data_IF_657525936039
#
_entry.id   IF_657525936039
#
_cell.length_a   1.000
_cell.length_b   1.000
_cell.length_c   1.000
_cell.angle_alpha   90.00
_cell.angle_beta   90.00
_cell.angle_gamma   90.00
#
_symmetry.space_group_name_H-M   'P 1'
#
loop_
_entity.id
_entity.type
_entity.pdbx_description
1 polymer ?
#
# COMPACT_ATOMS: atom_id res chain seq x y z
N UNK A 1 41.47 -2.00 15.21
CA UNK A 1 42.48 -2.00 13.94
C UNK A 1 41.74 -2.61 12.69
N UNK A 2 42.14 -2.54 11.46
CA UNK A 2 41.57 -2.76 10.49
C UNK A 2 42.59 -3.42 9.26
N UNK A 3 42.65 -4.63 8.53
CA UNK A 3 43.06 -4.77 7.66
C UNK A 3 42.73 -4.77 6.03
N UNK A 4 43.12 -4.38 5.19
CA UNK A 4 43.05 -4.49 3.51
C UNK A 4 43.12 -5.15 3.43
N UNK A 5 42.11 -6.57 2.11
CA UNK A 5 43.06 -6.99 0.80
C UNK A 5 42.13 -6.85 -0.36
N UNK A 6 42.62 -6.00 -0.79
CA UNK A 6 42.57 -5.33 -2.14
C UNK A 6 41.26 -4.23 -1.64
N UNK A 7 39.63 -4.77 -2.21
CA UNK A 7 38.82 -3.68 -1.87
C UNK A 7 37.82 -3.94 -0.11
N UNK A 8 38.07 -5.34 -0.14
CA UNK A 8 37.52 -5.85 1.27
C UNK A 8 38.55 -5.15 2.77
N UNK A 9 37.53 -4.67 3.69
CA UNK A 9 38.08 -4.55 4.99
C UNK A 9 37.39 -5.63 5.88
N UNK A 10 38.65 -5.91 7.04
CA UNK A 10 38.54 -6.46 7.85
C UNK A 10 38.75 -6.14 8.82
N UNK A 11 38.25 -6.21 10.00
CA UNK A 11 38.49 -5.59 11.65
C UNK A 11 39.08 -6.64 12.18
N UNK A 12 40.62 -6.35 12.69
CA UNK A 12 41.58 -6.93 13.20
C UNK A 12 41.02 -6.63 15.23
N UNK A 13 40.37 -7.60 15.49
CA UNK A 13 39.85 -7.39 17.22
C UNK A 13 40.74 -8.70 17.32
N UNK A 14 41.50 -8.01 18.74
CA UNK A 14 42.56 -8.74 19.87
C UNK A 14 40.76 -9.15 20.88
N UNK A 15 41.13 -10.70 21.27
CA UNK A 15 39.79 -10.79 22.10
C UNK A 15 40.64 -11.86 23.05
N UNK A 16 40.30 -11.68 24.22
CA UNK A 16 40.87 -13.08 25.27
C UNK A 16 40.13 -14.34 24.85
N UNK A 17 40.64 -15.68 24.88
CA UNK A 17 39.82 -16.66 24.41
C UNK A 17 38.25 -16.46 25.11
N UNK A 18 37.07 -17.36 24.23
CA UNK A 18 35.53 -17.68 24.76
C UNK A 18 35.43 -18.38 26.37
N UNK A 19 36.59 -19.06 26.79
CA UNK A 19 36.83 -19.80 27.56
C UNK A 19 36.93 -18.76 28.75
N UNK A 20 37.48 -17.57 28.52
CA UNK A 20 37.76 -16.46 29.71
C UNK A 20 37.38 -15.23 30.14
N UNK A 21 35.90 -15.25 29.84
CA UNK A 21 34.78 -14.80 29.10
C UNK A 21 33.37 -15.02 29.53
N UNK A 22 32.90 -15.88 29.59
CA UNK A 22 31.61 -16.46 29.53
C UNK A 22 31.21 -16.00 30.78
N UNK A 23 31.58 -15.42 31.50
CA UNK A 23 30.61 -15.55 32.99
C UNK A 23 31.65 -14.42 33.81
N UNK A 24 30.87 -13.39 34.39
CA UNK A 24 31.12 -12.08 35.09
C UNK A 24 31.89 -12.50 36.23
N UNK A 25 32.12 -13.69 36.64
CA UNK A 25 33.31 -13.89 37.23
C UNK A 25 34.90 -14.45 36.79
N UNK A 26 34.62 -14.75 35.80
CA UNK A 26 35.78 -14.67 34.66
C UNK A 26 36.28 -13.96 34.28
N UNK A 27 35.42 -13.01 33.94
CA UNK A 27 36.10 -11.03 33.97
C UNK A 27 36.08 -10.12 35.32
N UNK A 28 35.75 -10.69 36.58
CA UNK A 28 36.43 -10.38 37.85
C UNK A 28 37.94 -11.19 38.29
N UNK A 29 37.75 -11.52 37.71
CA UNK A 29 39.28 -12.71 38.13
C UNK A 29 40.34 -12.17 37.01
N UNK A 30 40.25 -11.72 35.93
CA UNK A 30 40.79 -10.73 34.94
C UNK A 30 42.08 -10.32 36.15
N UNK A 31 43.46 -11.17 35.57
CA UNK A 31 44.36 -10.70 35.87
C UNK A 31 45.19 -9.24 34.66
N UNK A 32 45.32 -7.80 35.80
CA UNK A 32 45.71 -6.47 35.73
C UNK A 32 47.47 -6.85 35.87
N UNK A 33 48.51 -6.35 34.98
CA UNK A 33 49.88 -5.60 35.60
C UNK A 33 49.76 -4.90 36.50
N UNK A 34 49.99 -4.52 37.36
CA UNK A 34 50.82 -2.95 37.78
C UNK A 34 52.24 -2.59 37.11
N UNK A 35 52.12 -1.56 37.61
CA UNK A 35 53.53 -1.14 37.27
C UNK A 35 54.86 -1.37 38.24
N UNK A 36 54.82 -2.43 39.04
CA UNK A 36 55.44 -3.46 39.90
C UNK A 36 55.65 -4.43 39.41
N UNK A 37 55.00 -4.77 38.32
CA UNK A 37 55.00 -5.85 37.83
C UNK A 37 54.27 -6.98 38.59
N UNK A 38 53.46 -6.52 39.62
CA UNK A 38 52.73 -8.02 40.18
C UNK A 38 51.07 -7.62 39.47
N UNK A 39 51.03 -8.88 39.48
CA UNK A 39 49.39 -9.55 38.45
C UNK A 39 48.61 -9.30 39.96
N UNK A 40 47.57 -8.66 39.83
CA UNK A 40 46.48 -8.59 40.44
C UNK A 40 44.75 -8.78 39.73
N UNK A 41 44.09 -9.04 40.28
CA UNK A 41 42.52 -9.73 39.76
C UNK A 41 41.68 -8.28 39.82
N UNK A 42 41.26 -8.01 38.72
CA UNK A 42 40.20 -7.15 37.98
C UNK A 42 39.47 -6.62 39.17
N UNK A 43 38.95 -7.72 39.97
CA UNK A 43 37.86 -7.29 41.20
C UNK A 43 38.75 -6.60 42.07
N UNK A 44 39.60 -6.41 42.22
CA UNK A 44 40.48 -5.68 43.33
C UNK A 44 40.35 -4.03 42.83
N UNK A 45 40.61 -3.92 41.53
CA UNK A 45 40.62 -2.32 41.51
C UNK A 45 39.20 -2.06 40.65
N UNK A 46 38.35 -2.74 40.17
CA UNK A 46 37.16 -2.47 39.62
C UNK A 46 35.91 -3.31 40.33
N UNK A 47 34.56 -2.92 39.95
CA UNK A 47 33.41 -3.65 40.44
C UNK A 47 32.67 -3.80 38.90
N UNK A 48 32.38 -5.27 38.96
CA UNK A 48 31.97 -5.80 37.59
C UNK A 48 30.79 -6.23 37.78
N UNK A 49 30.07 -5.29 36.99
CA UNK A 49 28.13 -6.11 37.34
C UNK A 49 27.58 -6.18 35.94
N UNK A 50 26.78 -7.05 35.97
CA UNK A 50 25.87 -7.21 34.76
C UNK A 50 24.74 -6.11 34.78
N UNK A 51 24.54 -5.53 33.48
CA UNK A 51 23.76 -4.47 33.78
C UNK A 51 23.05 -4.84 32.24
N UNK A 52 21.35 -4.32 32.27
CA UNK A 52 20.86 -4.45 31.16
C UNK A 52 20.73 -3.44 30.79
N UNK A 53 20.77 -3.12 29.43
CA UNK A 53 20.61 -1.54 28.62
C UNK A 53 20.31 -1.99 27.34
N UNK A 54 19.80 -0.77 26.79
CA UNK A 54 18.83 -1.26 25.59
C UNK A 54 19.77 -1.54 24.56
N UNK A 55 19.44 -2.86 23.73
CA UNK A 55 20.33 -3.38 22.79
C UNK A 55 20.81 -2.45 21.39
N UNK A 56 19.96 -1.33 20.78
CA UNK A 56 19.78 -0.46 19.93
C UNK A 56 19.36 0.44 20.26
N UNK A 57 20.31 1.83 19.78
CA UNK A 57 19.17 3.32 20.18
C UNK A 57 18.83 3.95 18.69
N UNK A 58 17.67 3.90 18.04
CA UNK A 58 17.21 4.05 16.77
C UNK A 58 17.07 5.40 16.46
N UNK A 59 17.59 6.31 16.03
CA UNK A 59 17.45 7.53 15.75
C UNK A 59 16.43 7.85 14.11
N UNK A 60 15.57 8.70 14.44
CA UNK A 60 15.19 9.63 12.59
C UNK A 60 15.27 11.24 13.31
N UNK A 61 15.48 11.78 12.03
CA UNK A 61 15.84 13.27 11.84
C UNK A 61 16.47 13.53 13.60
N UNK A 62 17.73 13.69 13.89
CA UNK A 62 18.81 13.23 15.04
C UNK A 62 17.74 13.08 16.15
N UNK A 63 16.65 12.78 16.46
CA UNK A 63 15.32 12.39 17.87
C UNK A 63 15.83 10.69 17.68
N UNK A 64 15.70 10.41 18.99
CA UNK A 64 15.38 9.02 19.56
C UNK A 64 13.89 8.64 19.42
N UNK A 65 14.07 7.29 18.35
CA UNK A 65 12.63 6.89 18.15
C UNK A 65 12.45 5.34 19.04
N UNK A 66 11.24 4.43 18.91
CA UNK A 66 10.75 3.50 19.35
C UNK A 66 9.87 3.05 18.59
N UNK A 67 10.01 1.60 17.41
CA UNK A 67 8.85 1.31 17.03
C UNK A 67 8.19 0.42 17.71
N UNK A 68 7.26 0.36 17.58
CA UNK A 68 6.06 -0.44 17.86
C UNK A 68 5.52 -1.22 16.71
N UNK A 69 6.17 -2.40 16.17
CA UNK A 69 5.49 -3.15 15.12
C UNK A 69 4.46 -3.86 15.22
N UNK A 70 2.88 -3.88 14.37
CA UNK A 70 2.17 -4.65 14.70
C UNK A 70 2.00 -5.45 13.22
N UNK A 71 1.28 -7.05 13.29
CA UNK A 71 0.37 -7.10 12.17
C UNK A 71 -1.10 -7.32 12.21
N UNK A 72 -1.66 -6.81 11.51
CA UNK A 72 -3.35 -7.13 11.06
C UNK A 72 -3.65 -8.11 10.92
N UNK A 73 -4.56 -9.06 11.53
CA UNK A 73 -5.35 -9.84 11.10
C UNK A 73 -6.72 -10.35 10.90
N UNK A 74 -7.59 -10.64 9.66
CA UNK A 74 -8.79 -10.83 9.99
C UNK A 74 -9.49 -9.18 10.07
N UNK A 75 -8.96 -7.95 9.89
CA UNK A 75 -9.60 -6.63 9.70
C UNK A 75 -8.48 -5.89 9.12
N UNK A 76 -9.15 -4.51 8.34
CA UNK A 76 -8.49 -3.67 7.75
C UNK A 76 -7.43 -3.02 8.61
N UNK A 77 -6.62 -2.32 7.94
CA UNK A 77 -5.73 -1.79 8.26
C UNK A 77 -5.90 -0.65 8.83
N UNK A 78 -6.72 0.30 7.50
CA UNK A 78 -7.10 1.62 8.01
C UNK A 78 -8.01 1.40 9.67
N UNK A 79 -8.77 1.33 9.15
CA UNK A 79 -9.53 1.14 10.85
C UNK A 79 -9.34 0.32 12.19
N UNK A 80 -8.39 -0.61 11.76
CA UNK A 80 -7.18 -0.88 12.90
C UNK A 80 -6.32 0.30 13.77
N UNK A 81 -5.89 0.88 12.58
CA UNK A 81 -5.06 2.02 12.82
C UNK A 81 -5.90 3.44 13.34
N UNK A 82 -7.19 3.59 12.76
CA UNK A 82 -7.88 4.77 13.26
C UNK A 82 -8.07 4.49 15.01
N UNK A 83 -8.93 2.92 14.88
CA UNK A 83 -9.11 2.86 16.28
C UNK A 83 -8.10 2.91 17.63
N UNK A 84 -6.85 2.60 17.04
CA UNK A 84 -5.68 2.79 17.94
C UNK A 84 -5.56 4.39 18.38
N UNK A 85 -5.31 4.89 17.26
CA UNK A 85 -5.22 6.49 17.28
C UNK A 85 -6.63 6.91 18.19
N UNK A 86 -7.69 6.82 18.05
CA UNK A 86 -8.50 7.03 19.54
C UNK A 86 -8.14 6.89 20.64
N UNK A 87 -8.09 5.36 20.65
CA UNK A 87 -7.15 4.75 22.31
C UNK A 87 -5.91 5.64 22.64
N UNK A 88 -4.94 5.89 21.39
CA UNK A 88 -3.84 6.59 22.24
C UNK A 88 -4.29 8.43 22.69
N UNK A 89 -4.97 8.75 21.95
CA UNK A 89 -5.34 10.37 22.14
C UNK A 89 -6.01 10.37 23.23
N UNK A 90 -7.22 9.23 23.76
CA UNK A 90 -7.81 8.92 24.92
C UNK A 90 -7.09 8.87 26.18
N UNK A 91 -6.23 7.55 25.99
CA UNK A 91 -5.41 7.15 27.21
C UNK A 91 -4.03 7.60 27.30
N UNK A 92 -3.07 8.35 26.62
CA UNK A 92 -2.11 8.24 26.29
C UNK A 92 -1.91 9.92 26.66
N UNK A 93 -1.43 10.29 27.64
CA UNK A 93 -1.16 12.02 27.39
C UNK A 93 0.49 11.73 27.50
N UNK A 94 1.30 12.82 26.36
CA UNK A 94 2.38 12.59 25.79
C UNK A 94 3.00 13.29 26.72
N UNK A 95 4.03 13.54 27.19
CA UNK A 95 5.33 14.51 27.64
C UNK A 95 5.42 15.71 26.69
N UNK A 96 5.80 16.61 26.89
CA UNK A 96 6.04 17.86 25.89
C UNK A 96 7.65 17.47 25.35
N UNK A 97 7.46 17.38 23.87
CA UNK A 97 8.99 16.98 23.18
C UNK A 97 8.64 15.04 22.66
N UNK A 98 7.57 15.01 23.05
CA UNK A 98 6.97 13.45 22.54
C UNK A 98 5.65 13.48 21.46
N UNK A 99 6.20 12.97 20.53
CA UNK A 99 5.30 12.74 18.75
C UNK A 99 5.09 11.00 18.73
N UNK A 100 3.76 10.91 18.49
CA UNK A 100 3.56 10.08 17.90
C UNK A 100 3.33 9.74 16.02
N UNK A 101 3.67 8.69 15.47
CA UNK A 101 3.86 8.94 13.62
C UNK A 101 3.48 7.90 13.74
N UNK A 102 2.19 7.81 12.82
CA UNK A 102 2.00 5.70 11.86
C UNK A 102 2.50 5.55 10.98
N UNK A 103 3.13 5.01 10.67
CA UNK A 103 3.89 4.95 9.71
C UNK A 103 3.79 3.49 8.81
N UNK A 104 5.08 3.23 7.92
CA UNK A 104 5.10 1.93 7.28
C UNK A 104 3.39 1.83 6.16
N UNK A 105 3.07 0.40 6.20
CA UNK A 105 1.62 -0.13 5.02
C UNK A 105 0.60 0.96 5.44
N UNK A 106 0.02 1.68 6.64
CA UNK A 106 -0.88 2.67 7.04
C UNK A 106 -0.30 3.54 6.27
N UNK A 107 0.54 4.71 6.27
CA UNK A 107 1.22 5.25 5.71
C UNK A 107 0.91 5.57 4.08
N UNK A 108 1.67 4.47 3.51
CA UNK A 108 1.76 4.18 2.19
C UNK A 108 -0.13 4.23 1.25
N UNK A 109 -0.70 3.15 2.12
CA UNK A 109 -1.84 3.41 2.09
C UNK A 109 -2.55 4.93 2.31
N UNK A 110 -2.85 5.86 3.31
CA UNK A 110 -2.59 7.19 3.49
C UNK A 110 -2.22 8.26 2.01
N UNK A 111 -0.94 7.94 1.71
CA UNK A 111 -0.83 8.73 0.43
C UNK A 111 -1.26 8.15 -0.75
N UNK A 112 -1.14 6.89 -1.19
CA UNK A 112 -2.36 5.91 -2.28
C UNK A 112 -3.58 6.83 -2.54
N UNK A 113 -4.29 6.71 -1.10
CA UNK A 113 -5.35 7.24 -1.30
C UNK A 113 -5.46 8.80 -1.49
N UNK A 114 -4.85 9.40 -0.98
CA UNK A 114 -4.51 11.22 -1.53
C UNK A 114 -4.78 11.24 -2.59
N UNK A 115 -3.69 10.56 -3.57
CA UNK A 115 -3.19 10.54 -4.78
C UNK A 115 -4.44 9.90 -6.11
N UNK A 116 -5.46 8.91 -5.65
CA UNK A 116 -6.33 8.07 -6.05
C UNK A 116 -7.35 9.81 -6.21
N UNK A 117 -7.51 10.24 -4.52
CA UNK A 117 -8.56 11.29 -4.63
C UNK A 117 -8.05 12.50 -5.19
N UNK A 118 -7.22 12.67 -5.99
CA UNK A 118 -6.81 14.05 -6.98
C UNK A 118 -7.02 13.02 -8.58
N UNK A 119 -6.30 12.27 -8.43
CA UNK A 119 -6.57 11.63 -9.59
C UNK A 119 -7.45 10.90 -10.61
N UNK A 120 -8.44 10.38 -10.05
CA UNK A 120 -10.26 10.18 -10.29
C UNK A 120 -10.92 10.73 -10.39
N UNK A 121 -10.81 12.12 -10.11
CA UNK A 121 -11.63 13.14 -10.36
C UNK A 121 -11.50 13.99 -11.76
N UNK A 122 -9.70 14.38 -11.81
CA UNK A 122 -9.04 14.68 -13.21
C UNK A 122 -9.58 13.39 -14.41
N UNK A 123 -8.89 12.84 -14.18
CA UNK A 123 -9.16 11.17 -15.46
C UNK A 123 -11.17 11.17 -15.89
N UNK A 124 -11.73 11.63 -14.89
CA UNK A 124 -13.39 11.35 -15.08
C UNK A 124 -13.47 12.56 -15.81
N UNK A 125 -13.61 14.02 -15.74
CA UNK A 125 -12.79 14.85 -16.51
C UNK A 125 -12.46 15.10 -17.57
N UNK A 126 -11.18 14.39 -17.97
CA UNK A 126 -10.75 14.42 -19.18
C UNK A 126 -11.38 13.03 -19.51
N UNK A 127 -12.34 11.89 -19.50
CA UNK A 127 -12.63 11.22 -20.45
C UNK A 127 -14.18 12.26 -20.64
N UNK A 128 -14.73 13.04 -19.66
CA UNK A 128 -16.00 13.46 -20.70
C UNK A 128 -15.34 14.76 -21.73
N UNK A 129 -14.41 15.26 -21.10
CA UNK A 129 -13.69 16.14 -22.22
C UNK A 129 -13.16 15.41 -23.90
N UNK A 130 -12.84 14.09 -23.56
CA UNK A 130 -12.80 13.31 -24.85
C UNK A 130 -14.37 13.01 -25.31
N UNK A 131 -14.65 12.41 -24.81
CA UNK A 131 -16.13 12.32 -25.17
C UNK A 131 -16.53 13.50 -25.73
N UNK A 132 -16.76 14.69 -25.25
CA UNK A 132 -17.49 15.69 -26.16
C UNK A 132 -16.93 15.93 -27.40
N UNK A 133 -15.57 15.74 -27.80
CA UNK A 133 -15.20 15.83 -28.81
C UNK A 133 -15.29 15.06 -29.55
N UNK A 134 -14.79 13.57 -29.38
CA UNK A 134 -15.63 12.19 -30.09
C UNK A 134 -16.98 12.53 -30.98
N UNK A 135 -18.06 12.72 -29.94
CA UNK A 135 -19.59 12.96 -30.69
C UNK A 135 -19.30 14.56 -30.44
N UNK A 136 -19.19 15.30 -30.28
CA UNK A 136 -19.13 17.23 -30.70
C UNK A 136 -20.96 17.14 -30.03
N UNK A 137 -21.06 16.59 -29.11
CA UNK A 137 -22.02 16.56 -28.29
C UNK A 137 -22.37 16.09 -26.73
N UNK A 138 -22.59 17.10 -25.63
CA UNK A 138 -22.69 16.98 -24.58
C UNK A 138 -23.95 15.68 -24.20
N UNK A 139 -25.02 15.85 -24.66
CA UNK A 139 -25.90 15.16 -24.36
C UNK A 139 -25.22 13.48 -24.92
N UNK A 140 -24.74 13.14 -25.68
CA UNK A 140 -24.10 11.57 -26.17
C UNK A 140 -22.68 11.34 -25.34
N UNK A 141 -22.05 12.74 -24.72
CA UNK A 141 -21.11 12.82 -23.91
C UNK A 141 -21.26 12.52 -22.05
N UNK A 142 -22.74 12.40 -21.75
CA UNK A 142 -23.47 12.52 -20.77
C UNK A 142 -23.53 11.25 -20.60
N UNK A 143 -24.36 10.75 -21.68
CA UNK A 143 -25.11 9.36 -21.94
C UNK A 143 -23.69 8.03 -22.02
N UNK A 144 -23.12 7.88 -22.76
CA UNK A 144 -21.89 7.29 -22.28
C UNK A 144 -21.32 7.28 -20.99
N UNK A 145 -21.35 8.84 -20.69
CA UNK A 145 -20.70 8.66 -18.99
C UNK A 145 -22.01 7.88 -17.96
N UNK A 146 -22.91 8.08 -18.33
CA UNK A 146 -24.23 7.33 -17.62
C UNK A 146 -23.79 5.99 -17.20
N UNK A 147 -22.90 5.67 -18.00
CA UNK A 147 -22.67 3.82 -17.54
C UNK A 147 -21.23 3.70 -16.69
N UNK A 148 -20.49 5.08 -16.06
CA UNK A 148 -19.69 4.71 -14.88
C UNK A 148 -20.20 4.21 -13.66
N UNK A 149 -21.60 5.30 -13.47
CA UNK A 149 -21.85 4.80 -12.08
C UNK A 149 -23.09 3.38 -12.64
N UNK A 150 -23.33 3.07 -13.53
CA UNK A 150 -24.26 1.90 -13.62
C UNK A 150 -22.92 0.80 -12.91
N UNK A 151 -21.73 0.50 -13.82
CA UNK A 151 -20.76 -0.34 -13.57
C UNK A 151 -20.23 -0.20 -12.22
N UNK A 152 -20.17 1.10 -11.58
CA UNK A 152 -20.00 0.83 -10.31
C UNK A 152 -20.37 -0.10 -9.27
N UNK A 153 -22.23 -0.01 -9.51
CA UNK A 153 -22.73 -0.53 -9.01
C UNK A 153 -22.58 -2.66 -8.77
N UNK A 154 -22.37 -3.10 -9.95
CA UNK A 154 -21.29 -4.37 -10.00
C UNK A 154 -20.08 -4.34 -9.14
N UNK A 155 -19.06 -3.22 -9.54
CA UNK A 155 -18.05 -3.87 -8.53
C UNK A 155 -18.21 -3.32 -7.10
N UNK A 156 -19.15 -2.82 -6.43
CA UNK A 156 -19.56 -2.52 -5.25
C UNK A 156 -20.20 -4.13 -4.65
N UNK A 157 -20.93 -4.39 -5.44
CA UNK A 157 -21.41 -5.64 -5.25
C UNK A 157 -20.88 -6.88 -5.10
N UNK A 158 -19.73 -6.88 -6.09
CA UNK A 158 -19.16 -7.78 -5.80
C UNK A 158 -17.96 -7.78 -5.03
N UNK A 159 -18.06 -6.90 -4.09
CA UNK A 159 -16.83 -6.40 -3.18
C UNK A 159 -17.77 -6.89 -2.07
N UNK A 160 -18.94 -6.58 -1.78
CA UNK A 160 -19.65 -6.82 -0.71
C UNK A 160 -19.99 -8.48 -0.70
N UNK A 161 -20.08 -9.12 -1.93
CA UNK A 161 -20.50 -10.90 -1.83
C UNK A 161 -19.16 -11.38 -0.82
N UNK A 162 -17.96 -10.57 -1.58
CA UNK A 162 -16.84 -11.62 -0.96
C UNK A 162 -15.98 -10.96 0.38
N UNK A 163 -17.11 -10.10 0.73
CA UNK A 163 -17.06 -9.56 2.14
C UNK A 163 -15.66 -7.97 2.52
N UNK A 164 -15.18 -8.67 1.15
CA UNK A 164 -13.78 -7.58 1.11
C UNK A 164 -13.78 -6.18 1.58
N UNK A 165 -13.30 -5.12 2.19
CA UNK A 165 -13.01 -3.83 2.31
C UNK A 165 -12.47 -2.98 1.02
N UNK A 166 -13.12 -1.60 0.72
CA UNK A 166 -12.16 -1.03 0.01
C UNK A 166 -11.11 -1.03 0.12
N UNK A 167 -10.02 -1.51 -1.15
CA UNK A 167 -8.41 -1.45 -0.60
C UNK A 167 -8.58 -0.29 -2.08
N UNK A 168 -6.94 -0.12 -1.95
CA UNK A 168 -6.33 0.89 -3.08
C UNK A 168 -6.35 0.05 -4.33
N UNK A 169 -6.00 -1.25 -3.91
CA UNK A 169 -6.24 -2.22 -5.23
C UNK A 169 -7.34 -2.14 -5.95
N UNK A 170 -8.97 -2.67 -5.12
CA UNK A 170 -10.49 -2.23 -5.90
C UNK A 170 -10.31 -0.80 -6.14
N UNK A 171 -9.54 0.25 -5.83
CA UNK A 171 -9.98 1.45 -6.20
C UNK A 171 -9.71 1.54 -7.81
N UNK A 172 -8.22 1.06 -8.14
CA UNK A 172 -7.40 0.79 -9.65
C UNK A 172 -8.77 -0.03 -10.10
N UNK A 173 -8.91 -1.45 -9.85
CA UNK A 173 -9.80 -1.93 -10.45
C UNK A 173 -11.38 -1.45 -10.83
N UNK A 174 -11.82 -0.36 -9.95
CA UNK A 174 -12.72 0.50 -10.39
C UNK A 174 -12.45 0.85 -11.53
N UNK A 175 -11.38 1.96 -11.76
CA UNK A 175 -10.68 2.86 -12.66
C UNK A 175 -10.64 2.05 -14.13
N UNK A 176 -10.08 0.82 -14.24
CA UNK A 176 -10.09 0.17 -15.19
C UNK A 176 -11.78 -0.45 -15.27
N UNK A 177 -12.35 -0.83 -14.62
CA UNK A 177 -13.92 -0.85 -15.19
C UNK A 177 -14.30 -0.06 -15.47
N UNK A 178 -14.46 1.33 -14.96
CA UNK A 178 -14.86 2.65 -16.06
C UNK A 178 -14.16 2.71 -17.42
N UNK A 179 -12.80 2.04 -17.34
CA UNK A 179 -12.46 2.64 -18.83
C UNK A 179 -13.20 1.59 -19.59
N UNK A 180 -13.61 0.22 -19.27
CA UNK A 180 -14.16 -0.93 -20.03
C UNK A 180 -15.45 -0.40 -20.44
N UNK A 181 -16.23 0.53 -19.71
CA UNK A 181 -17.72 0.62 -19.57
C UNK A 181 -17.85 1.96 -20.78
N UNK A 182 -17.47 2.89 -20.49
CA UNK A 182 -17.00 3.79 -21.34
C UNK A 182 -16.64 3.21 -22.56
N UNK A 183 -15.91 2.77 -23.03
CA UNK A 183 -15.31 2.01 -24.21
C UNK A 183 -16.68 1.35 -24.80
N UNK A 184 -17.51 0.56 -24.78
CA UNK A 184 -18.52 -0.38 -24.46
C UNK A 184 -19.45 0.60 -24.74
N UNK A 185 -19.82 1.98 -24.35
CA UNK A 185 -20.60 3.20 -24.53
C UNK A 185 -20.21 3.50 -25.28
N UNK A 186 -19.08 4.13 -25.98
CA UNK A 186 -18.89 4.69 -27.15
C UNK A 186 -18.93 3.92 -28.46
N UNK A 187 -18.82 2.73 -28.35
CA UNK A 187 -19.25 1.88 -29.51
C UNK A 187 -20.33 1.00 -29.74
N UNK A 188 -21.32 1.82 -28.75
CA UNK A 188 -22.72 1.38 -29.10
C UNK A 188 -23.41 2.72 -29.58
N UNK A 189 -22.86 4.08 -29.19
CA UNK A 189 -23.74 4.98 -29.34
C UNK A 189 -22.99 5.83 -30.76
N UNK A 190 -21.84 5.04 -31.18
CA UNK A 190 -21.08 5.42 -32.40
C UNK A 190 -22.32 4.88 -33.70
N UNK A 191 -22.11 3.51 -33.53
CA UNK A 191 -23.54 2.64 -34.03
C UNK A 191 -24.84 3.10 -33.94
N UNK A 192 -25.45 3.59 -33.10
CA UNK A 192 -26.73 4.31 -32.66
C UNK A 192 -26.75 5.37 -33.51
N UNK A 193 -26.00 6.57 -33.69
CA UNK A 193 -25.39 7.50 -34.66
C UNK A 193 -25.41 7.14 -35.69
N UNK A 194 -25.01 5.80 -36.67
CA UNK A 194 -24.82 5.76 -37.70
C UNK A 194 -26.50 5.27 -38.20
N UNK A 195 -27.00 4.53 -37.43
CA UNK A 195 -27.93 4.01 -37.82
C UNK A 195 -28.99 5.30 -38.25
N UNK A 196 -28.91 5.84 -37.25
CA UNK A 196 -30.04 7.14 -37.39
C UNK A 196 -30.01 7.83 -38.90
N UNK A 197 -28.46 7.97 -39.69
CA UNK A 197 -28.52 8.20 -41.15
C UNK A 197 -29.05 7.52 -41.83
N UNK A 198 -29.96 6.37 -41.29
CA UNK A 198 -30.32 5.58 -42.39
C UNK A 198 -31.89 5.00 -42.04
N UNK A 199 -32.48 5.23 -40.93
CA UNK A 199 -34.00 4.59 -39.87
C UNK A 199 -33.78 6.19 -39.32
N UNK A 200 -35.43 6.74 -39.95
CA UNK A 200 -35.67 8.05 -39.15
C UNK A 200 -36.63 7.43 -37.91
N UNK A 201 -37.01 6.33 -37.45
CA UNK A 201 -37.81 5.80 -36.31
C UNK A 201 -36.61 5.40 -34.99
N UNK A 202 -36.96 6.26 -33.87
CA UNK A 202 -35.88 5.87 -32.95
C UNK A 202 -35.72 4.62 -32.43
N UNK A 203 -36.88 3.88 -32.51
CA UNK A 203 -36.91 2.71 -31.70
C UNK A 203 -35.95 1.20 -32.83
N UNK A 204 -36.63 2.00 -33.83
CA UNK A 204 -35.85 0.85 -34.81
C UNK A 204 -34.21 0.80 -34.85
N UNK A 205 -34.02 2.13 -34.82
CA UNK A 205 -32.46 2.74 -34.27
C UNK A 205 -31.73 1.62 -33.54
N UNK A 206 -32.49 2.20 -32.19
CA UNK A 206 -32.02 1.10 -30.68
C UNK A 206 -31.52 -0.32 -31.24
N UNK A 207 -33.21 -0.94 -31.86
CA UNK A 207 -33.50 -2.38 -32.56
C UNK A 207 -32.25 -2.84 -32.63
N UNK A 208 -32.07 -2.47 -33.78
CA UNK A 208 -30.81 -2.75 -35.04
C UNK A 208 -29.62 -2.87 -34.35
N UNK A 209 -29.51 -1.36 -33.82
CA UNK A 209 -27.88 -1.02 -33.70
C UNK A 209 -27.31 -1.84 -32.49
N UNK A 210 -28.76 -1.88 -31.17
CA UNK A 210 -28.00 -2.90 -29.97
C UNK A 210 -27.96 -4.43 -30.62
N UNK A 211 -28.92 -4.72 -31.34
CA UNK A 211 -28.33 -6.29 -32.69
C UNK A 211 -27.50 -6.37 -32.71
N UNK A 212 -26.61 -5.72 -33.82
CA UNK A 212 -25.41 -5.37 -34.31
C UNK A 212 -24.74 -5.44 -33.72
N UNK A 213 -24.45 -4.92 -32.34
CA UNK A 213 -23.01 -4.38 -31.25
C UNK A 213 -23.36 -5.56 -30.34
N UNK A 214 -24.64 -6.20 -29.89
CA UNK A 214 -24.98 -6.98 -28.79
C UNK A 214 -23.39 -8.27 -28.92
N UNK A 215 -23.45 -8.89 -29.99
CA UNK A 215 -22.27 -9.67 -30.11
C UNK A 215 -20.64 -8.98 -29.70
N UNK A 216 -20.21 -8.02 -30.29
CA UNK A 216 -19.06 -7.80 -29.69
C UNK A 216 -18.66 -7.01 -28.50
N UNK A 217 -19.96 -6.45 -27.99
CA UNK A 217 -19.80 -6.21 -26.56
C UNK A 217 -19.90 -6.87 -25.53
N UNK A 218 -20.83 -7.97 -25.66
CA UNK A 218 -20.36 -9.44 -25.09
C UNK A 218 -19.28 -10.01 -25.12
N UNK A 219 -18.63 -9.89 -25.87
CA UNK A 219 -17.46 -10.89 -26.14
C UNK A 219 -15.97 -9.78 -25.24
N UNK A 220 -16.42 -8.38 -25.77
CA UNK A 220 -15.30 -7.33 -24.74
C UNK A 220 -15.42 -8.24 -23.12
N UNK A 221 -16.81 -8.01 -22.96
CA UNK A 221 -17.00 -8.15 -21.06
C UNK A 221 -16.69 -9.41 -20.93
N UNK A 222 -16.81 -10.85 -21.77
CA UNK A 222 -16.52 -11.48 -21.35
C UNK A 222 -14.89 -12.40 -21.28
N UNK A 223 -13.97 -11.25 -22.61
CA UNK A 223 -12.79 -11.06 -22.56
C UNK A 223 -12.26 -10.89 -21.33
N UNK A 224 -12.06 -9.65 -20.61
CA UNK A 224 -12.21 -8.63 -19.74
C UNK A 224 -12.55 -9.75 -18.29
N UNK A 225 -13.94 -10.15 -18.29
CA UNK A 225 -14.20 -11.16 -17.43
C UNK A 225 -13.22 -12.30 -17.17
N UNK A 226 -12.88 -12.85 -17.64
CA UNK A 226 -12.04 -14.09 -17.99
C UNK A 226 -10.77 -13.82 -17.94
N UNK A 227 -10.38 -12.54 -18.55
CA UNK A 227 -8.77 -12.43 -17.79
C UNK A 227 -8.21 -11.66 -16.50
N UNK A 228 -9.83 -11.87 -15.74
CA UNK A 228 -9.50 -10.77 -14.36
C UNK A 228 -9.58 -11.91 -13.49
N UNK A 229 -10.28 -12.90 -13.87
CA UNK A 229 -10.84 -13.91 -13.17
C UNK A 229 -9.64 -14.58 -12.19
N UNK A 230 -8.04 -15.23 -12.77
CA UNK A 230 -7.61 -15.59 -12.04
C UNK A 230 -6.89 -14.46 -11.08
N UNK A 231 -6.97 -13.16 -11.14
CA UNK A 231 -6.78 -12.44 -9.93
C UNK A 231 -7.42 -12.03 -9.25
N UNK A 232 -9.10 -12.16 -9.79
CA UNK A 232 -9.79 -12.23 -8.63
C UNK A 232 -9.96 -13.69 -8.04
N UNK A 233 -9.64 -15.02 -8.14
CA UNK A 233 -9.28 -15.85 -7.26
C UNK A 233 -8.51 -15.86 -6.28
N UNK A 234 -7.40 -14.93 -6.99
CA UNK A 234 -5.99 -14.86 -6.23
C UNK A 234 -6.29 -14.46 -4.53
N UNK A 235 -6.07 -15.34 -3.70
CA UNK A 235 -5.99 -14.79 -2.16
C UNK A 235 -4.73 -14.65 -2.20
N UNK A 236 -4.34 -13.36 -2.63
CA UNK A 236 -3.26 -12.69 -2.40
C UNK A 236 -2.33 -12.51 -0.80
N UNK A 237 -1.68 -13.20 0.00
CA UNK A 237 -1.01 -12.63 1.04
C UNK A 237 -0.24 -11.81 0.81
#
# INVERSE_FOLDING_TARGET
>A
GSVFEGEKKFDLVVRLDGEQRKNVDDVNNLLISTPSGIEIPLSTVASVELKESVNQIQRENAQRRIIVGFNVRNRDIQSTVEDLQKVVEKDFKLPSGYSISYGGTFENLQQAKSRLMIAVPISLLLILLMLYFAFNSVKYGLLIFSAIPLSMIGGILSLWIRDMNFSISAGVGFIALFGVAVLNGIVLIAEFNRQKLVHSDLKEVVKIGGKTRLRPVLMTAFVASLGFLPMAISTGE
#
